data_IF_644769883664
#
_entry.id   IF_644769883664
#
_cell.length_a   1.000
_cell.length_b   1.000
_cell.length_c   1.000
_cell.angle_alpha   90.00
_cell.angle_beta   90.00
_cell.angle_gamma   90.00
#
_symmetry.space_group_name_H-M   'P 1'
#
loop_
_entity.id
_entity.type
_entity.pdbx_description
1 polymer ?
#
# COMPACT_ATOMS: atom_id res chain seq x y z
N UNK A 1 7.38 -4.10 -2.98
CA UNK A 1 6.07 -4.69 -2.61
C UNK A 1 5.97 -5.89 -3.11
N UNK A 2 5.14 -6.81 -2.50
CA UNK A 2 5.43 -7.97 -2.77
C UNK A 2 3.67 -8.54 -2.21
N UNK A 3 2.64 -9.33 -2.83
CA UNK A 3 1.81 -9.98 -2.52
C UNK A 3 2.17 -12.07 -2.04
N UNK A 4 2.19 -12.23 -1.32
CA UNK A 4 2.64 -13.76 -1.27
C UNK A 4 1.00 -14.99 -1.11
N UNK A 5 1.49 -15.95 -1.19
CA UNK A 5 0.67 -17.20 -1.54
C UNK A 5 -0.67 -17.31 -0.09
N UNK A 6 0.01 -16.81 0.71
CA UNK A 6 -0.70 -17.14 2.11
C UNK A 6 -1.65 -15.50 2.37
N UNK A 7 -1.99 -14.13 1.48
CA UNK A 7 -2.26 -13.31 1.07
C UNK A 7 -2.23 -12.53 2.17
N UNK A 8 -0.55 -12.52 2.66
CA UNK A 8 -0.06 -11.43 3.11
C UNK A 8 0.91 -10.54 1.75
N UNK A 9 0.23 -9.38 1.83
CA UNK A 9 0.82 -7.81 1.56
C UNK A 9 2.16 -7.91 2.23
N UNK A 10 3.08 -7.72 1.81
CA UNK A 10 4.55 -7.56 2.48
C UNK A 10 5.16 -5.94 1.51
N UNK A 11 4.71 -5.24 2.51
CA UNK A 11 4.95 -3.72 2.13
C UNK A 11 7.09 -3.42 2.79
N UNK A 12 7.56 -3.10 1.65
CA UNK A 12 8.80 -2.89 1.73
C UNK A 12 9.71 -1.63 2.41
N UNK A 13 10.72 -0.77 2.56
CA UNK A 13 11.37 0.22 2.92
C UNK A 13 10.99 1.44 1.77
N UNK A 14 11.09 0.59 0.91
CA UNK A 14 11.47 1.67 -0.82
C UNK A 14 10.38 2.28 -1.00
N UNK A 15 8.65 0.83 -0.61
CA UNK A 15 7.56 1.81 -1.24
C UNK A 15 6.94 2.42 -0.31
N UNK A 16 7.18 2.45 1.35
CA UNK A 16 6.95 3.83 2.12
C UNK A 16 7.78 4.97 1.69
N UNK A 17 9.18 4.77 1.31
CA UNK A 17 10.27 5.94 0.67
C UNK A 17 9.64 6.79 -0.79
N UNK A 18 8.81 5.79 -1.97
CA UNK A 18 7.80 5.86 -3.22
C UNK A 18 6.73 6.57 -2.57
N UNK A 19 5.94 6.29 -1.80
CA UNK A 19 4.68 7.04 -1.29
C UNK A 19 5.03 8.16 -0.49
N UNK A 20 6.33 8.82 -0.10
CA UNK A 20 6.61 9.86 0.54
C UNK A 20 7.31 10.85 -0.55
N UNK A 21 8.03 10.28 -1.44
CA UNK A 21 7.98 10.82 -2.88
C UNK A 21 7.11 11.20 -3.91
N UNK A 22 6.19 10.50 -4.09
CA UNK A 22 4.98 11.03 -4.15
C UNK A 22 4.45 12.17 -3.91
N UNK A 23 4.28 12.11 -2.52
CA UNK A 23 3.34 13.36 -1.79
C UNK A 23 4.59 14.29 -1.68
N UNK A 24 5.64 14.48 -1.67
CA UNK A 24 6.68 15.53 -1.50
C UNK A 24 7.00 16.16 -2.65
N UNK A 25 6.82 15.43 -3.77
CA UNK A 25 7.13 15.84 -5.18
C UNK A 25 5.89 16.03 -6.07
N UNK A 26 5.30 15.38 -5.85
CA UNK A 26 3.27 15.36 -6.80
C UNK A 26 2.41 16.26 -6.60
N UNK A 27 2.64 15.88 -5.08
CA UNK A 27 0.93 16.28 -3.87
C UNK A 27 0.26 15.32 -3.66
N UNK A 28 0.44 13.96 -4.02
CA UNK A 28 -0.25 12.85 -4.13
C UNK A 28 -0.14 12.49 -2.54
N UNK A 29 -1.30 12.06 -2.12
CA UNK A 29 -1.99 11.71 -1.43
C UNK A 29 -1.48 10.00 -1.04
N UNK A 30 -1.00 9.46 0.45
CA UNK A 30 -0.73 8.39 0.60
C UNK A 30 -1.65 7.09 0.17
N UNK A 31 -2.84 7.10 -0.22
CA UNK A 31 -3.78 6.13 -0.23
C UNK A 31 -3.62 6.13 -1.92
N UNK A 32 -3.97 7.77 -2.76
CA UNK A 32 -2.87 7.16 -4.25
C UNK A 32 -1.66 6.60 -4.50
N UNK A 33 -0.81 7.29 -3.88
CA UNK A 33 0.17 6.79 -4.03
C UNK A 33 0.44 4.70 -3.88
N UNK A 34 0.33 4.84 -2.08
CA UNK A 34 -0.06 3.37 -2.34
C UNK A 34 -0.55 2.27 -3.93
N UNK A 35 -1.86 2.94 -3.91
CA UNK A 35 -2.72 2.28 -5.60
C UNK A 35 -1.34 2.35 -6.99
N UNK A 36 -0.69 3.35 -6.56
CA UNK A 36 0.61 3.35 -7.84
C UNK A 36 1.44 2.46 -7.55
N UNK A 37 1.96 2.04 -6.18
CA UNK A 37 2.88 1.16 -5.80
C UNK A 37 2.29 -0.40 -6.10
N UNK A 38 0.96 -0.53 -5.97
CA UNK A 38 0.40 -1.58 -6.48
C UNK A 38 0.50 -1.95 -7.50
N UNK A 39 0.24 -0.74 -8.30
CA UNK A 39 0.82 -0.99 -9.77
C UNK A 39 1.62 -1.37 -10.77
N UNK A 40 2.67 -0.48 -9.76
CA UNK A 40 4.19 -0.93 -10.27
C UNK A 40 4.39 -1.85 -10.35
N UNK A 41 4.19 -2.75 -9.18
CA UNK A 41 3.89 -4.16 -8.80
C UNK A 41 3.53 -5.05 -9.19
N UNK A 42 2.56 -4.80 -10.22
CA UNK A 42 1.42 -5.46 -11.07
C UNK A 42 0.56 -6.43 -9.98
N UNK A 43 0.60 -6.02 -8.51
CA UNK A 43 -0.36 -6.43 -7.83
C UNK A 43 -1.75 -6.15 -8.03
N UNK A 44 -2.66 -7.13 -8.22
CA UNK A 44 -4.27 -7.02 -8.28
C UNK A 44 -4.96 -7.17 -6.83
N UNK A 45 -5.33 -6.04 -6.19
CA UNK A 45 -6.17 -6.36 -5.15
C UNK A 45 -7.97 -6.88 -5.83
N UNK A 46 -8.16 -8.11 -5.11
CA UNK A 46 -10.17 -8.17 -5.43
C UNK A 46 -10.16 -8.22 -3.99
N UNK A 47 -11.42 -8.60 -3.79
CA UNK A 47 -12.58 -8.89 -2.79
C UNK A 47 -11.72 -10.41 -2.18
N UNK A 48 -11.32 -10.06 -0.89
CA UNK A 48 -10.40 -11.34 0.01
C UNK A 48 -9.40 -11.62 -0.27
N UNK A 49 -8.65 -10.70 -1.17
CA UNK A 49 -7.05 -11.31 -2.09
C UNK A 49 -5.85 -10.85 -0.72
N UNK A 50 -6.45 -10.50 -0.17
CA UNK A 50 -5.21 -9.72 1.36
C UNK A 50 -5.84 -10.13 2.57
N UNK A 51 -5.38 -11.17 3.17
CA UNK A 51 -5.64 -11.47 4.55
C UNK A 51 -5.12 -10.78 5.63
N UNK A 52 -3.56 -10.14 5.31
CA UNK A 52 -3.24 -9.07 6.47
C UNK A 52 -2.22 -8.58 5.87
N UNK A 53 -1.22 -7.43 6.48
CA UNK A 53 -0.36 -6.27 5.56
C UNK A 53 0.98 -6.61 6.78
N UNK A 54 2.14 -6.77 5.99
CA UNK A 54 3.36 -7.03 7.31
C UNK A 54 3.75 -5.50 6.74
N UNK A 55 4.05 -4.29 7.44
CA UNK A 55 4.82 -3.28 7.03
C UNK A 55 6.29 -3.85 7.58
N UNK A 56 7.24 -2.76 7.22
CA UNK A 56 8.52 -2.63 8.09
C UNK A 56 8.65 -2.28 9.32
N UNK A 57 9.80 -2.46 9.87
CA UNK A 57 9.96 -2.24 11.56
C UNK A 57 10.10 -1.06 11.73
N UNK A 58 11.18 -0.21 10.52
CA UNK A 58 11.04 1.11 10.81
C UNK A 58 10.22 2.46 10.12
N UNK A 59 9.07 2.00 10.04
CA UNK A 59 8.24 2.94 9.60
C UNK A 59 8.60 4.77 10.16
N UNK A 60 9.19 5.28 9.62
CA UNK A 60 9.71 6.59 9.73
C UNK A 60 8.46 7.88 9.91
N UNK A 61 8.59 8.93 10.50
CA UNK A 61 7.51 10.18 10.68
C UNK A 61 6.33 9.69 10.94
N UNK A 62 5.50 9.47 9.68
CA UNK A 62 4.33 8.93 10.42
C UNK A 62 3.52 7.85 10.09
N UNK A 63 3.85 6.56 10.86
CA UNK A 63 3.25 5.04 10.81
C UNK A 63 1.85 5.12 10.79
N UNK A 64 1.38 5.85 11.66
CA UNK A 64 -0.54 5.52 11.61
C UNK A 64 -1.04 6.19 10.03
N UNK A 65 -0.57 7.03 9.56
CA UNK A 65 -1.30 7.95 8.72
C UNK A 65 -0.95 6.68 7.12
N UNK A 66 0.53 6.45 7.28
CA UNK A 66 0.35 5.50 5.79
C UNK A 66 0.00 3.93 6.05
N UNK A 67 -0.24 3.99 6.92
CA UNK A 67 -0.78 2.25 7.52
C UNK A 67 -2.53 2.84 7.34
N UNK A 68 -3.52 3.41 7.89
CA UNK A 68 -4.34 3.79 7.51
C UNK A 68 -4.98 4.25 6.09
N UNK A 69 -4.05 5.22 5.38
CA UNK A 69 -3.59 5.38 3.53
C UNK A 69 -3.88 3.90 3.08
N UNK A 70 -2.93 2.50 3.75
CA UNK A 70 -2.52 1.13 3.06
C UNK A 70 -4.00 0.50 3.18
N UNK A 71 -4.80 0.83 4.33
CA UNK A 71 -5.94 0.17 4.44
C UNK A 71 -6.99 0.60 3.91
N UNK A 72 -7.03 2.07 3.99
CA UNK A 72 -8.26 2.40 3.19
C UNK A 72 -8.03 1.96 1.46
N UNK A 73 -6.58 2.43 0.99
CA UNK A 73 -6.68 1.93 -0.96
C UNK A 73 -7.12 0.31 -0.86
N UNK A 74 -6.43 -0.45 -0.10
CA UNK A 74 -7.21 -1.84 0.13
C UNK A 74 -8.81 -2.18 -0.19
N UNK A 75 -9.47 -1.60 1.32
CA UNK A 75 -10.86 -1.72 0.80
C UNK A 75 -11.77 -0.76 -0.53
N UNK A 76 -11.39 0.30 -0.80
CA UNK A 76 -11.39 0.61 -1.77
C UNK A 76 -11.48 -0.10 -2.80
N UNK A 77 -10.00 -1.05 -3.19
CA UNK A 77 -9.91 -1.48 -4.13
C UNK A 77 -10.70 -3.05 -4.26
N UNK A 78 -10.94 -3.17 -3.27
CA UNK A 78 -12.15 -4.50 -3.00
C UNK A 78 -13.62 -4.12 -3.28
N UNK A 79 -13.64 -3.00 -3.09
CA UNK A 79 -14.98 -2.88 -3.44
C UNK A 79 -15.24 -2.46 -4.98
N UNK A 80 -14.19 -2.32 -5.70
CA UNK A 80 -14.27 -1.61 -7.06
C UNK A 80 -13.90 -3.29 -7.84
N UNK A 81 -13.34 -4.22 -7.66
CA UNK A 81 -12.89 -5.18 -7.93
C UNK A 81 -14.10 -6.38 -7.81
N UNK A 82 -15.42 -6.09 -7.53
CA UNK A 82 -15.74 -7.08 -7.07
C UNK A 82 -17.67 -7.32 -8.46
#
# INVERSE_FOLDING_TARGET
MKLTEDAVLVIEDEDVSGMYCYRDRDGIDFVDGFKFELQLHDIVVKAGSIASVQFPEDLFNQPEEIRQAVYTAIKELEQENR
#
